data_IF_746886936081
#
_entry.id   IF_746886936081
#
_cell.length_a   1.000
_cell.length_b   1.000
_cell.length_c   1.000
_cell.angle_alpha   90.00
_cell.angle_beta   90.00
_cell.angle_gamma   90.00
#
_symmetry.space_group_name_H-M   'P 1'
#
loop_
_entity.id
_entity.type
_entity.pdbx_description
1 polymer ?
#
# COMPACT_ATOMS: atom_id res chain seq x y z
N UNK A 1 -5.26 -19.50 -1.99
CA UNK A 1 -4.27 -18.53 -2.47
C UNK A 1 -4.36 -17.37 -1.07
N UNK A 2 -3.42 -17.23 -0.66
CA UNK A 2 -3.43 -15.58 0.09
C UNK A 2 -2.94 -14.68 -0.43
N UNK A 3 -4.55 -13.29 -0.24
CA UNK A 3 -4.09 -12.53 -1.02
C UNK A 3 -3.04 -11.55 -0.28
N UNK A 4 -2.52 -10.60 -0.65
CA UNK A 4 -1.85 -9.29 -0.10
C UNK A 4 -2.36 -8.22 -0.31
N UNK A 5 -2.95 -8.01 -1.13
CA UNK A 5 -3.21 -6.82 -2.09
C UNK A 5 -4.56 -7.07 -3.69
N UNK A 6 -4.85 -6.27 -4.10
CA UNK A 6 -5.34 -5.75 -5.01
C UNK A 6 -5.68 -4.87 -5.48
N UNK A 7 -5.82 -4.27 -6.83
CA UNK A 7 -6.04 -2.94 -7.50
C UNK A 7 -7.60 -3.26 -8.53
N UNK A 8 -8.34 -2.16 -8.88
CA UNK A 8 -9.32 -2.15 -9.36
C UNK A 8 -9.03 -1.92 -10.48
N UNK A 9 -9.08 -3.02 -11.90
CA UNK A 9 -8.76 -2.36 -13.55
C UNK A 9 -9.90 -1.86 -14.19
N UNK A 10 -9.24 -1.36 -14.94
CA UNK A 10 -10.05 -0.27 -16.18
C UNK A 10 -11.61 -0.89 -16.41
N UNK A 11 -12.01 -2.28 -16.56
CA UNK A 11 -12.80 -2.93 -17.13
C UNK A 11 -13.82 -3.41 -15.83
N UNK A 12 -13.27 -3.46 -14.80
CA UNK A 12 -14.33 -3.33 -13.66
C UNK A 12 -13.83 -4.74 -12.42
N UNK A 13 -13.07 -5.26 -12.95
CA UNK A 13 -12.38 -6.30 -12.83
C UNK A 13 -11.37 -6.12 -11.32
N UNK A 14 -10.80 -7.32 -10.43
CA UNK A 14 -10.02 -7.08 -9.59
C UNK A 14 -8.74 -7.67 -9.84
N UNK A 15 -7.44 -7.41 -9.91
CA UNK A 15 -6.16 -7.72 -10.11
C UNK A 15 -5.77 -8.22 -8.82
N UNK A 16 -5.33 -9.26 -8.12
CA UNK A 16 -4.91 -9.62 -7.31
C UNK A 16 -3.85 -10.48 -7.19
N UNK A 17 -2.99 -9.88 -6.13
CA UNK A 17 -1.67 -10.22 -5.66
C UNK A 17 -1.26 -10.72 -4.54
N UNK A 18 -0.93 -12.10 -5.09
CA UNK A 18 -1.18 -13.25 -4.03
C UNK A 18 0.46 -13.74 -3.46
N UNK A 19 0.88 -15.04 -2.87
CA UNK A 19 1.15 -15.50 -2.20
C UNK A 19 2.14 -16.72 -3.55
N UNK A 20 3.84 -16.41 -3.07
CA UNK A 20 4.42 -16.94 -4.25
C UNK A 20 4.62 -16.10 -5.74
N UNK A 21 4.48 -14.88 -5.35
CA UNK A 21 4.50 -13.83 -6.45
C UNK A 21 3.63 -13.99 -7.77
N UNK A 22 2.22 -14.96 -7.18
CA UNK A 22 1.20 -14.61 -8.17
C UNK A 22 0.24 -13.86 -8.87
N UNK A 23 -0.16 -13.47 -9.78
CA UNK A 23 -0.88 -12.14 -9.94
C UNK A 23 -2.48 -13.32 -10.49
N UNK A 24 -3.54 -13.10 -10.26
CA UNK A 24 -4.64 -13.01 -11.07
C UNK A 24 -5.74 -11.92 -11.31
N UNK A 25 -6.21 -12.05 -12.15
CA UNK A 25 -7.63 -11.47 -12.49
C UNK A 25 -8.80 -11.76 -11.95
N UNK A 26 -9.20 -11.37 -11.59
CA UNK A 26 -10.72 -11.99 -10.71
C UNK A 26 -12.53 -10.92 -10.96
N UNK A 27 -13.20 -12.26 -11.69
CA UNK A 27 -14.36 -11.80 -11.59
C UNK A 27 -15.79 -12.53 -11.58
N UNK A 28 -16.77 -12.11 -11.36
CA UNK A 28 -17.98 -13.36 -11.68
C UNK A 28 -17.47 -14.80 -12.41
N UNK A 29 -17.04 -14.59 -13.48
CA UNK A 29 -16.75 -15.73 -14.13
C UNK A 29 -15.61 -17.01 -13.34
N UNK A 30 -14.24 -15.71 -12.54
CA UNK A 30 -13.79 -16.87 -11.93
C UNK A 30 -12.47 -16.17 -11.90
N UNK A 31 -11.38 -16.79 -11.68
CA UNK A 31 -10.13 -16.22 -11.87
C UNK A 31 -9.32 -16.69 -13.28
N UNK A 32 -8.62 -15.50 -13.76
CA UNK A 32 -7.64 -15.58 -14.86
C UNK A 32 -5.96 -15.25 -14.60
N UNK A 33 -5.27 -16.51 -14.27
CA UNK A 33 -3.85 -16.03 -13.93
C UNK A 33 -3.12 -15.53 -15.00
N UNK A 34 -2.42 -13.98 -14.63
CA UNK A 34 -1.47 -13.12 -15.32
C UNK A 34 -0.17 -13.51 -14.71
N UNK A 35 0.50 -13.88 -13.73
CA UNK A 35 1.47 -14.32 -13.36
C UNK A 35 1.64 -15.55 -12.41
N UNK A 36 2.14 -16.63 -13.21
CA UNK A 36 2.17 -17.77 -12.36
C UNK A 36 2.68 -17.92 -11.00
N UNK A 37 3.67 -17.14 -10.74
CA UNK A 37 4.79 -16.82 -9.88
C UNK A 37 6.22 -16.17 -9.95
N UNK A 38 6.51 -15.77 -9.03
CA UNK A 38 7.94 -15.33 -9.38
C UNK A 38 9.68 -16.03 -8.81
N UNK A 39 10.57 -16.56 -9.82
CA UNK A 39 11.49 -17.01 -8.92
C UNK A 39 11.96 -16.59 -8.17
N UNK A 40 12.04 -17.10 -7.08
CA UNK A 40 12.85 -16.73 -5.99
C UNK A 40 11.93 -16.08 -4.62
N UNK A 41 10.41 -16.25 -5.14
CA UNK A 41 9.59 -15.99 -4.02
C UNK A 41 8.92 -17.20 -3.93
N UNK A 42 8.82 -18.00 -3.92
CA UNK A 42 8.42 -19.12 -3.74
C UNK A 42 7.28 -19.59 -2.32
N UNK A 43 8.55 -18.99 -0.97
CA UNK A 43 7.98 -18.73 0.49
C UNK A 43 7.91 -17.45 0.78
N UNK A 44 7.50 -16.55 -0.38
CA UNK A 44 6.96 -15.28 0.23
C UNK A 44 5.42 -14.85 -0.50
N UNK A 45 4.76 -13.59 -0.18
CA UNK A 45 4.32 -13.01 -0.46
C UNK A 45 4.34 -11.31 -1.12
N UNK A 46 3.26 -11.25 -1.98
CA UNK A 46 3.32 -9.75 -2.39
C UNK A 46 2.46 -9.20 -0.90
N UNK A 47 2.31 -8.30 -0.59
CA UNK A 47 1.95 -7.40 0.66
C UNK A 47 1.39 -5.71 -0.01
N UNK A 48 1.26 -4.44 0.11
CA UNK A 48 0.92 -3.33 -0.34
C UNK A 48 0.82 -3.19 -1.72
N UNK A 49 0.54 -3.00 -2.59
CA UNK A 49 -0.03 -2.66 -4.34
C UNK A 49 -0.50 -1.21 -4.59
N UNK A 50 -0.66 -1.07 -5.34
CA UNK A 50 -1.03 0.33 -5.83
C UNK A 50 -1.21 0.42 -7.40
N UNK A 51 -1.94 0.73 -8.11
CA UNK A 51 -1.99 1.11 -9.67
C UNK A 51 -1.48 2.48 -9.83
N UNK A 52 -0.29 2.78 -10.51
CA UNK A 52 0.14 3.64 -11.11
C UNK A 52 -0.72 4.81 -12.38
N UNK A 53 -0.45 5.95 -11.96
CA UNK A 53 -1.63 6.99 -13.16
C UNK A 53 -1.30 6.52 -14.56
N UNK A 54 -0.33 5.80 -15.22
CA UNK A 54 -0.33 5.18 -16.55
C UNK A 54 -0.60 3.71 -16.91
N UNK A 55 -1.54 3.26 -15.50
CA UNK A 55 -1.95 1.70 -15.64
C UNK A 55 -1.45 0.61 -15.18
N UNK A 56 0.26 0.47 -15.09
CA UNK A 56 0.83 -0.37 -14.51
C UNK A 56 0.47 -0.30 -12.73
N UNK A 57 1.10 -1.23 -12.38
CA UNK A 57 0.81 -1.40 -10.77
C UNK A 57 2.36 -1.46 -9.87
N UNK A 58 2.39 -0.47 -9.15
CA UNK A 58 3.76 -1.47 -8.22
C UNK A 58 3.26 -2.25 -7.23
N UNK A 59 3.70 -3.63 -7.14
CA UNK A 59 3.71 -4.45 -6.11
C UNK A 59 4.74 -4.86 -4.93
N UNK A 60 4.76 -5.25 -3.82
CA UNK A 60 5.32 -5.13 -2.77
C UNK A 60 5.76 -6.65 -2.39
N UNK A 61 6.70 -7.21 -2.09
CA UNK A 61 6.91 -8.58 -1.53
C UNK A 61 7.15 -8.85 -0.17
N UNK A 62 6.89 -9.16 0.31
CA UNK A 62 7.41 -9.77 1.82
C UNK A 62 8.85 -10.49 2.19
N UNK A 63 9.56 -10.15 3.45
CA UNK A 63 10.59 -10.94 3.30
C UNK A 63 10.80 -11.84 3.79
N UNK A 64 11.92 -12.98 3.61
CA UNK A 64 11.56 -14.34 3.74
C UNK A 64 13.14 -14.45 4.74
N UNK A 65 13.07 -15.99 5.29
CA UNK A 65 14.44 -15.94 6.10
C UNK A 65 15.37 -15.94 5.03
N UNK A 66 15.36 -16.06 3.23
CA UNK A 66 16.89 -16.18 2.83
C UNK A 66 16.58 -14.78 1.72
N UNK A 67 15.67 -13.81 1.68
CA UNK A 67 16.11 -12.78 1.39
C UNK A 67 14.98 -11.17 1.56
N UNK A 68 15.43 -10.69 1.68
CA UNK A 68 14.27 -8.99 2.00
C UNK A 68 13.91 -9.09 1.03
N UNK A 69 12.41 -8.61 0.69
CA UNK A 69 11.45 -8.40 -0.21
C UNK A 69 11.57 -7.32 -1.27
N UNK A 70 11.17 -7.06 -2.36
CA UNK A 70 11.21 -6.59 -3.44
C UNK A 70 10.06 -5.62 -3.56
N UNK A 71 10.56 -4.35 -4.29
CA UNK A 71 8.95 -3.86 -4.73
C UNK A 71 9.02 -3.79 -6.33
N UNK A 72 8.29 -4.35 -6.70
CA UNK A 72 8.36 -4.97 -8.50
C UNK A 72 7.05 -3.57 -9.12
N UNK A 73 7.19 -3.51 -10.39
CA UNK A 73 6.31 -3.14 -11.04
C UNK A 73 5.73 -3.85 -12.13
N UNK A 74 4.41 -4.27 -12.36
CA UNK A 74 4.11 -4.78 -13.27
C UNK A 74 3.45 -3.83 -14.18
N UNK A 75 3.76 -4.15 -15.69
CA UNK A 75 3.88 -3.58 -16.73
C UNK A 75 2.30 -3.93 -17.32
N UNK A 76 1.96 -3.18 -18.57
CA UNK A 76 0.50 -3.68 -18.99
C UNK A 76 0.17 -4.44 -19.50
N UNK A 77 1.74 -4.62 -20.69
CA UNK A 77 1.45 -5.94 -21.11
C UNK A 77 2.02 -7.12 -20.35
N UNK A 78 1.77 -7.04 -18.82
CA UNK A 78 2.24 -8.04 -18.21
C UNK A 78 3.83 -8.90 -17.38
N UNK A 79 4.37 -8.01 -18.11
CA UNK A 79 5.82 -7.74 -18.12
C UNK A 79 5.81 -7.45 -16.26
N UNK A 80 7.11 -8.34 -16.06
CA UNK A 80 7.31 -7.77 -14.27
C UNK A 80 8.72 -8.02 -13.43
N UNK A 81 9.19 -6.44 -13.37
CA UNK A 81 10.55 -6.20 -13.17
C UNK A 81 10.69 -5.34 -11.49
N UNK A 82 11.70 -5.94 -11.28
CA UNK A 82 11.76 -5.14 -10.36
C UNK A 82 12.29 -3.82 -10.09
N UNK A 83 12.35 -2.74 -9.16
CA UNK A 83 12.55 -1.71 -9.23
C UNK A 83 12.64 -0.81 -8.14
N UNK A 84 12.95 -1.49 -6.58
CA UNK A 84 13.49 -1.34 -5.57
C UNK A 84 13.72 -2.61 -4.82
N UNK A 85 15.14 -2.81 -4.82
CA UNK A 85 15.34 -4.43 -4.06
C UNK A 85 16.07 -3.76 -2.69
N UNK A 86 15.68 -4.86 -1.90
CA UNK A 86 16.71 -4.79 -0.08
C UNK A 86 15.76 -3.89 0.42
N UNK A 87 14.30 -4.17 0.27
CA UNK A 87 13.13 -3.71 1.10
C UNK A 87 12.78 -4.37 2.27
N UNK A 88 12.45 -3.83 3.69
CA UNK A 88 12.78 -4.88 4.81
C UNK A 88 11.07 -5.66 4.21
N UNK A 89 9.97 -4.67 4.46
CA UNK A 89 8.75 -4.85 4.61
C UNK A 89 8.41 -3.78 4.07
N UNK A 90 7.86 -4.50 2.46
CA UNK A 90 7.04 -3.10 1.56
C UNK A 90 5.77 -3.06 2.02
N UNK A 91 5.46 -1.77 2.36
CA UNK A 91 3.83 -1.70 2.70
C UNK A 91 3.59 0.14 2.47
N UNK A 92 2.52 0.33 3.05
CA UNK A 92 2.08 1.67 2.10
C UNK A 92 2.37 2.18 0.91
N UNK A 93 1.74 2.41 -0.14
CA UNK A 93 2.12 3.15 -1.40
C UNK A 93 1.48 4.15 -1.89
N UNK A 94 1.54 5.54 -2.01
CA UNK A 94 0.83 6.66 -2.88
C UNK A 94 1.54 7.29 -3.55
N UNK A 95 0.50 8.21 -4.24
CA UNK A 95 1.03 9.39 -5.41
C UNK A 95 0.28 10.70 -5.28
N UNK A 96 1.16 11.75 -5.33
CA UNK A 96 0.61 13.06 -5.27
C UNK A 96 -0.51 13.31 -6.01
N UNK A 97 -1.30 14.23 -5.91
CA UNK A 97 -2.66 14.78 -6.97
C UNK A 97 -2.22 15.07 -8.82
N UNK A 98 -0.35 15.60 -8.41
CA UNK A 98 0.26 16.21 -10.17
C UNK A 98 0.77 14.76 -10.18
N UNK A 99 0.56 13.41 -9.86
CA UNK A 99 1.29 12.53 -10.21
C UNK A 99 3.03 12.21 -10.81
N UNK A 100 3.38 13.53 -9.98
CA UNK A 100 4.59 13.45 -10.28
C UNK A 100 5.26 12.84 -8.92
N UNK A 101 5.09 12.05 -8.05
CA UNK A 101 5.94 12.05 -6.49
C UNK A 101 4.89 10.54 -6.36
N UNK A 102 5.89 9.65 -5.95
CA UNK A 102 5.65 8.23 -5.35
C UNK A 102 6.34 8.11 -4.28
N UNK A 103 5.21 7.83 -3.17
CA UNK A 103 5.74 7.32 -2.20
C UNK A 103 5.65 5.50 -1.45
N UNK A 104 6.29 5.03 -0.93
CA UNK A 104 6.63 4.06 -0.41
C UNK A 104 7.40 3.69 0.88
N UNK A 105 6.43 2.66 1.93
CA UNK A 105 6.92 2.66 3.13
C UNK A 105 7.73 1.15 3.45
N UNK A 106 8.94 1.50 4.14
CA UNK A 106 9.69 0.16 4.19
C UNK A 106 9.67 0.26 5.38
N UNK A 107 8.80 -0.58 6.06
CA UNK A 107 8.18 -1.10 7.69
C UNK A 107 9.34 -0.94 8.62
N UNK A 108 10.01 -2.07 7.98
CA UNK A 108 11.20 -2.67 8.69
C UNK A 108 12.03 -1.45 8.85
N UNK A 109 12.69 -0.62 8.12
CA UNK A 109 13.55 0.67 7.87
C UNK A 109 12.33 1.72 8.65
N UNK A 110 11.50 1.53 8.72
CA UNK A 110 10.84 2.78 9.92
C UNK A 110 10.65 4.05 9.02
N UNK A 111 10.85 3.98 7.61
CA UNK A 111 10.94 5.11 6.36
C UNK A 111 9.69 5.01 5.39
N UNK A 112 8.93 6.16 5.05
CA UNK A 112 8.69 6.55 3.98
C UNK A 112 9.96 7.29 3.27
N UNK A 113 9.83 6.28 2.34
CA UNK A 113 10.59 6.63 1.06
C UNK A 113 9.61 7.96 0.09
N UNK A 114 10.24 8.64 -0.46
CA UNK A 114 9.52 9.64 -1.72
C UNK A 114 10.71 9.45 -3.05
N UNK A 115 10.02 9.14 -3.77
CA UNK A 115 10.35 8.91 -5.74
C UNK A 115 10.07 10.29 -6.22
N UNK A 116 10.78 10.40 -7.47
CA UNK A 116 10.00 11.19 -8.26
C UNK A 116 9.72 10.30 -9.76
N UNK A 117 8.35 10.27 -9.90
CA UNK A 117 7.67 9.14 -11.19
C UNK A 117 7.47 9.90 -12.15
N UNK A 118 7.98 9.21 -13.91
CA UNK A 118 7.33 9.54 -14.49
C UNK A 118 5.89 9.07 -14.71
N UNK A 119 4.95 10.21 -14.46
CA UNK A 119 3.05 9.37 -15.18
C UNK A 119 3.13 8.84 -16.25
N UNK A 120 3.85 8.58 -17.48
CA UNK A 120 3.94 8.17 -18.54
C UNK A 120 3.98 6.97 -18.58
N UNK A 121 5.26 7.05 -18.06
CA UNK A 121 6.32 5.80 -17.90
C UNK A 121 6.18 4.76 -16.80
N UNK A 122 5.80 5.23 -15.29
CA UNK A 122 6.14 4.34 -14.43
C UNK A 122 7.60 4.42 -14.18
N UNK A 123 8.25 5.07 -14.58
CA UNK A 123 10.42 4.96 -14.06
C UNK A 123 10.06 5.74 -12.64
N UNK A 124 10.71 5.37 -11.79
CA UNK A 124 11.12 6.06 -10.54
C UNK A 124 12.25 6.32 -11.22
N UNK A 125 12.81 8.24 -9.63
CA UNK A 125 14.09 8.66 -9.82
C UNK A 125 14.13 9.48 -8.42
N UNK A 126 15.46 9.99 -7.91
CA UNK A 126 15.41 10.96 -7.07
C UNK A 126 14.95 10.37 -5.62
N UNK A 127 15.27 9.11 -5.34
CA UNK A 127 14.76 8.50 -3.92
C UNK A 127 15.51 9.25 -3.07
N UNK A 128 14.56 9.61 -2.14
CA UNK A 128 15.14 10.28 -0.38
C UNK A 128 14.03 9.46 0.41
N UNK A 129 14.72 9.53 1.77
CA UNK A 129 13.87 9.34 3.10
C UNK A 129 13.15 10.54 3.20
N UNK A 130 11.88 10.43 3.29
CA UNK A 130 11.22 11.36 3.55
C UNK A 130 10.79 11.88 5.29
N UNK A 131 10.02 10.59 5.16
CA UNK A 131 10.04 10.32 6.90
C UNK A 131 10.17 9.44 7.45
N UNK A 132 11.10 9.79 8.57
CA UNK A 132 11.26 8.36 9.28
C UNK A 132 10.73 8.68 10.98
N UNK A 133 10.10 7.82 10.82
CA UNK A 133 9.40 7.11 11.84
C UNK A 133 10.09 7.03 13.16
N UNK A 134 9.24 7.33 14.62
CA UNK A 134 10.03 7.05 15.83
C UNK A 134 10.23 5.28 16.18
N UNK A 135 11.41 5.20 16.91
CA UNK A 135 11.03 3.96 17.25
C UNK A 135 10.77 3.44 18.63
N UNK A 136 9.29 3.46 18.39
CA UNK A 136 8.68 3.83 19.76
C UNK A 136 8.05 2.22 19.93
N UNK A 137 8.28 0.97 19.03
CA UNK A 137 7.91 0.03 19.01
C UNK A 137 7.20 -0.39 17.91
N UNK A 138 6.15 0.59 17.22
CA UNK A 138 5.41 0.70 15.91
C UNK A 138 6.37 1.17 15.16
N UNK A 139 5.83 0.36 13.95
CA UNK A 139 5.68 0.73 12.61
C UNK A 139 5.42 1.51 11.57
N UNK A 140 5.64 2.07 10.29
CA UNK A 140 4.94 2.66 10.09
C UNK A 140 3.89 1.43 8.68
N UNK A 141 2.80 1.37 8.27
CA UNK A 141 2.48 0.56 7.39
C UNK A 141 1.35 0.70 6.29
N UNK A 142 -0.01 0.52 6.06
CA UNK A 142 -0.49 1.19 4.78
C UNK A 142 -0.64 2.39 4.83
N UNK A 143 -0.94 3.15 3.40
CA UNK A 143 -0.98 4.70 3.52
C UNK A 143 -2.11 5.09 2.41
N UNK A 144 -2.70 6.14 2.26
CA UNK A 144 -2.89 6.90 1.28
C UNK A 144 -2.52 8.32 1.25
N UNK A 145 -2.33 8.86 -0.48
CA UNK A 145 -2.43 10.32 0.20
C UNK A 145 -3.82 11.18 -0.19
N UNK A 146 -4.02 12.31 0.45
CA UNK A 146 -4.99 12.85 0.72
C UNK A 146 -5.37 14.36 -1.13
N UNK A 147 -6.33 14.52 -1.01
CA UNK A 147 -6.63 15.73 -1.99
C UNK A 147 -5.38 17.29 -1.82
N UNK A 148 -4.98 17.21 -1.09
CA UNK A 148 -3.61 18.33 -0.50
C UNK A 148 -2.96 17.77 -0.34
N UNK A 149 -2.31 16.65 -0.83
CA UNK A 149 -1.23 15.97 -0.97
C UNK A 149 -0.32 15.54 0.87
N UNK A 150 -1.43 15.86 1.36
CA UNK A 150 -0.67 15.02 2.62
C UNK A 150 -0.86 13.14 3.02
N UNK A 151 0.13 12.56 3.41
CA UNK A 151 0.38 11.30 3.86
C UNK A 151 -0.69 11.10 4.87
N UNK A 152 -1.29 9.91 4.90
CA UNK A 152 -1.94 9.33 5.67
C UNK A 152 -1.49 8.07 5.88
N UNK A 153 -0.83 7.48 7.10
CA UNK A 153 0.23 6.81 7.48
C UNK A 153 -0.20 5.81 8.62
N UNK A 154 -0.93 4.36 8.46
CA UNK A 154 -1.40 3.89 9.38
C UNK A 154 0.41 3.06 10.54
N UNK A 155 -0.22 2.90 11.55
CA UNK A 155 0.70 2.23 12.24
C UNK A 155 0.86 1.18 12.78
N UNK A 156 1.49 0.22 12.86
CA UNK A 156 0.97 -1.36 13.33
C UNK A 156 1.70 -1.24 14.66
N UNK A 157 0.77 -1.77 16.18
CA UNK A 157 1.34 -2.14 17.11
C UNK A 157 1.32 -0.12 17.80
N UNK A 158 1.00 0.83 17.24
CA UNK A 158 1.10 2.10 17.74
C UNK A 158 -0.32 2.93 17.61
N UNK A 159 -1.57 2.32 17.99
CA UNK A 159 -2.61 2.59 18.28
C UNK A 159 -3.25 3.81 17.29
N UNK A 160 -2.88 4.09 16.23
CA UNK A 160 -2.92 5.39 15.69
C UNK A 160 -2.87 5.47 14.23
N UNK A 161 -3.14 6.39 13.42
CA UNK A 161 -3.29 6.89 12.06
C UNK A 161 -2.49 8.82 12.30
N UNK A 162 -1.61 8.82 11.43
CA UNK A 162 -0.76 10.05 11.40
C UNK A 162 -0.99 10.44 9.88
N UNK A 163 -1.11 11.98 9.76
CA UNK A 163 -0.94 12.29 8.84
C UNK A 163 0.07 13.18 8.56
N UNK A 164 0.83 13.57 7.43
CA UNK A 164 1.98 14.25 7.56
C UNK A 164 2.17 15.02 6.13
N UNK A 165 2.32 16.57 6.43
CA UNK A 165 2.27 17.29 5.53
C UNK A 165 3.08 17.00 3.72
N UNK A 166 2.97 17.86 3.21
CA UNK A 166 4.11 17.40 1.92
C UNK A 166 5.35 17.51 1.82
N UNK A 167 5.68 18.82 3.49
CA UNK A 167 6.89 18.92 3.67
C UNK A 167 7.88 17.65 4.89
N UNK A 168 6.63 16.58 5.01
CA UNK A 168 7.32 15.42 6.12
C UNK A 168 7.07 15.95 7.67
N UNK A 169 6.05 17.00 7.57
CA UNK A 169 5.96 17.46 9.58
C UNK A 169 4.55 16.48 9.52
N UNK A 170 4.46 16.03 10.84
CA UNK A 170 3.14 15.67 11.29
C UNK A 170 2.28 16.68 11.64
N UNK A 171 1.54 16.58 11.05
CA UNK A 171 0.16 17.69 11.55
C UNK A 171 -1.18 17.19 12.36
N UNK A 172 -1.31 15.81 12.15
CA UNK A 172 -2.53 15.18 12.49
C UNK A 172 -2.21 14.00 13.19
N UNK A 173 -2.81 13.62 14.56
CA UNK A 173 -2.69 12.22 14.91
C UNK A 173 -4.28 11.47 15.07
N UNK A 174 -4.59 10.22 14.43
CA UNK A 174 -5.77 9.99 15.08
C UNK A 174 -5.77 8.70 16.04
N UNK A 175 -6.25 8.36 17.37
CA UNK A 175 -5.95 7.32 18.02
C UNK A 175 -7.21 6.34 17.73
N UNK A 176 -6.56 4.69 17.99
CA UNK A 176 -8.11 4.13 17.87
C UNK A 176 -7.98 2.73 19.16
N UNK A 177 -8.36 2.26 18.96
CA UNK A 177 -8.40 1.51 20.47
C UNK A 177 -8.07 0.30 19.88
N UNK A 178 -7.39 -0.27 18.94
CA UNK A 178 -6.90 -1.30 18.03
C UNK A 178 -5.18 -0.70 18.10
N UNK A 179 -4.82 -1.87 18.59
CA UNK A 179 -3.10 -2.05 18.76
C UNK A 179 -2.58 -1.98 17.24
N UNK A 180 -3.41 -2.46 16.65
CA UNK A 180 -2.64 -3.04 15.07
C UNK A 180 -3.64 -2.13 13.77
N UNK A 181 -3.40 -0.52 14.15
CA UNK A 181 -4.05 0.34 12.74
C UNK A 181 -2.89 -0.10 11.58
N UNK A 182 -3.88 -0.95 10.35
CA UNK A 182 -3.26 -1.27 9.42
C UNK A 182 -3.33 -0.57 7.88
N UNK A 183 -4.25 -0.40 7.51
CA UNK A 183 -4.62 0.52 6.36
C UNK A 183 -5.39 1.65 6.59
N UNK A 184 -5.10 2.45 5.49
CA UNK A 184 -6.20 3.93 5.31
C UNK A 184 -6.28 3.69 3.77
N UNK A 185 -7.78 3.94 3.43
CA UNK A 185 -8.44 4.84 2.21
C UNK A 185 -9.45 5.61 2.59
N UNK A 186 -9.57 6.72 1.62
CA UNK A 186 -10.87 7.24 1.46
C UNK A 186 -11.73 6.85 0.53
N UNK A 187 -12.94 6.93 0.70
CA UNK A 187 -13.90 6.71 -0.23
C UNK A 187 -15.41 7.48 0.00
N UNK A 188 -16.38 6.59 -0.61
CA UNK A 188 -17.83 7.55 -0.37
C UNK A 188 -18.05 7.84 -1.91
N UNK A 189 -19.43 9.08 -1.81
CA UNK A 189 -19.28 9.55 -2.98
C UNK A 189 -18.46 10.64 -3.55
N UNK A 190 -18.02 11.42 -2.90
CA UNK A 190 -17.10 12.96 -2.26
C UNK A 190 -15.93 12.42 -2.14
N UNK A 191 -15.28 10.98 -1.75
CA UNK A 191 -14.19 10.72 -0.80
C UNK A 191 -14.16 11.60 0.49
N UNK A 192 -15.28 11.91 1.30
CA UNK A 192 -14.86 12.08 2.69
C UNK A 192 -15.14 10.94 3.38
N UNK A 193 -15.55 10.21 3.52
CA UNK A 193 -15.61 8.98 4.20
C UNK A 193 -13.72 8.52 3.88
N UNK A 194 -13.37 7.80 5.47
CA UNK A 194 -11.78 7.33 5.77
C UNK A 194 -12.68 5.84 5.70
N UNK A 195 -11.76 5.21 5.39
CA UNK A 195 -11.73 3.58 5.97
C UNK A 195 -10.29 3.44 6.02
N UNK A 196 -10.59 2.81 7.60
CA UNK A 196 -9.23 2.43 8.50
C UNK A 196 -9.57 0.90 8.95
N UNK A 197 -8.74 0.07 8.44
CA UNK A 197 -8.18 -1.13 8.52
C UNK A 197 -7.39 -1.44 10.12
N UNK A 198 -7.87 -2.59 10.79
CA UNK A 198 -7.00 -3.11 11.72
C UNK A 198 -7.11 -4.53 11.49
N UNK A 199 -5.72 -5.36 12.63
CA UNK A 199 -5.38 -6.27 12.68
C UNK A 199 -5.45 -6.77 14.15
N UNK A 200 -5.17 -8.30 14.01
CA UNK A 200 -4.91 -8.73 15.35
C UNK A 200 -6.16 -9.61 16.28
N UNK A 201 -7.11 -9.65 15.91
CA UNK A 201 -8.73 -10.57 15.80
C UNK A 201 -8.21 -12.05 16.99
N UNK A 202 -7.15 -11.91 16.18
CA UNK A 202 -6.60 -13.82 17.16
C UNK A 202 -6.10 -13.38 18.74
N UNK A 203 -5.63 -12.35 19.02
CA UNK A 203 -5.44 -12.04 20.42
C UNK A 203 -6.29 -10.52 20.97
N UNK A 204 -7.84 -10.73 21.10
CA UNK A 204 -8.12 -9.53 21.61
C UNK A 204 -7.95 -8.71 22.75
N UNK A 205 -6.96 -9.95 23.61
CA UNK A 205 -6.07 -9.47 24.91
C UNK A 205 -5.40 -8.23 24.83
N UNK A 206 -4.55 -8.21 23.93
CA UNK A 206 -3.46 -8.08 23.27
C UNK A 206 -3.93 -6.31 22.62
N UNK A 207 -4.56 -6.81 21.61
CA UNK A 207 -4.59 -5.95 20.35
C UNK A 207 -5.92 -5.13 20.38
N UNK A 208 -6.64 -4.92 21.52
CA UNK A 208 -7.73 -4.51 21.73
C UNK A 208 -9.45 -5.11 21.76
N UNK A 209 -10.51 -4.94 22.21
CA UNK A 209 -11.81 -5.51 21.83
C UNK A 209 -11.76 -5.14 20.34
N UNK A 210 -11.70 -4.42 19.79
CA UNK A 210 -12.19 -4.14 18.34
C UNK A 210 -11.42 -4.50 17.29
N UNK A 211 -10.16 -4.86 17.73
CA UNK A 211 -8.84 -5.72 17.04
C UNK A 211 -9.81 -6.61 15.49
N UNK A 212 -9.47 -6.18 14.32
CA UNK A 212 -9.98 -6.65 13.35
C UNK A 212 -10.73 -5.67 12.27
N UNK A 213 -11.79 -5.28 13.24
CA UNK A 213 -12.91 -4.42 12.64
C UNK A 213 -11.85 -3.30 11.57
N UNK A 214 -13.43 -2.62 10.93
CA UNK A 214 -12.86 -1.66 9.98
C UNK A 214 -14.05 -0.49 10.43
N UNK A 215 -13.00 0.53 10.53
CA UNK A 215 -13.54 1.73 11.16
C UNK A 215 -13.87 2.51 9.73
N UNK A 216 -15.10 3.75 10.00
CA UNK A 216 -15.36 4.49 8.73
C UNK A 216 -15.42 5.92 9.28
N UNK A 217 -14.79 6.88 9.22
CA UNK A 217 -15.01 7.98 9.93
C UNK A 217 -14.42 9.38 9.00
N UNK A 218 -14.73 10.28 9.21
CA UNK A 218 -14.89 11.32 8.47
C UNK A 218 -13.96 12.67 9.00
N UNK A 219 -12.80 12.64 8.66
CA UNK A 219 -12.03 13.54 9.17
C UNK A 219 -12.25 15.29 9.28
N UNK A 220 -12.78 15.42 7.98
CA UNK A 220 -13.26 16.79 7.59
C UNK A 220 -12.30 17.18 6.12
N UNK A 221 -11.42 15.90 5.76
CA UNK A 221 -10.24 16.11 4.74
C UNK A 221 -11.00 15.23 3.20
N UNK A 222 -10.67 15.90 2.58
CA UNK A 222 -10.92 14.98 1.16
C UNK A 222 -9.89 14.43 0.91
N UNK A 223 -10.29 13.13 0.21
CA UNK A 223 -9.24 11.95 -0.30
C UNK A 223 -9.29 12.41 -1.65
N UNK A 224 -8.91 11.20 -2.82
CA UNK A 224 -8.58 11.41 -4.29
C UNK A 224 -8.94 9.79 -4.68
N UNK A 225 -9.79 9.72 -5.84
CA UNK A 225 -9.52 8.98 -6.41
C UNK A 225 -8.22 8.13 -6.73
N UNK A 226 -7.96 6.42 -6.29
CA UNK A 226 -7.47 5.91 -6.63
C UNK A 226 -7.52 5.65 -8.41
N UNK A 227 -6.03 5.38 -8.56
CA UNK A 227 -5.50 4.86 -10.08
C UNK A 227 -6.05 3.75 -10.39
N UNK A 228 -6.70 3.41 -11.51
CA UNK A 228 -7.07 1.74 -12.25
C UNK A 228 -5.60 1.20 -12.49
N UNK A 229 -5.86 -0.10 -12.72
CA UNK A 229 -4.56 -1.00 -13.37
C UNK A 229 -5.64 -1.01 -14.62
N UNK A 230 -4.61 -1.29 -15.59
CA UNK A 230 -4.92 -1.29 -16.81
C UNK A 230 -4.11 -2.69 -18.11
N UNK A 231 -4.17 -3.30 -16.97
CA UNK A 231 -2.95 -5.20 -17.50
C UNK A 231 -4.19 -5.60 -18.63
N UNK A 232 -3.66 -6.27 -19.62
CA UNK A 232 -3.80 -6.34 -21.20
C UNK A 232 -3.66 -7.80 -21.76
N UNK A 233 -2.90 -8.58 -20.23
CA UNK A 233 -2.73 -9.89 -20.53
C UNK A 233 -3.94 -11.15 -19.92
#
# INVERSE_FOLDING_TARGET
PQIGGFTIQTDGKLLLFMEKGSIAKWSSEGLETVVEGIGGEEDSRFNDVIAAPNGSVFCGTMPTESHSGTLYRLDKDGSLKPVVENVGISNGLGFTANQGTMYHTDSTARTIYRYRIDPKTAELSACEEFIVTPNDGSIPDGMTVDSEDHIWSARWDGFSLYRYSPDGNQVLKIEFETKKVSCVTFGGIDYRDMYVTTAGANNLSENGQSAGSLYRLNPGITGKEEFRSAICV
#
